data_IF_260747523150
#
_entry.id   IF_260747523150
#
_cell.length_a   1.000
_cell.length_b   1.000
_cell.length_c   1.000
_cell.angle_alpha   90.00
_cell.angle_beta   90.00
_cell.angle_gamma   90.00
#
_symmetry.space_group_name_H-M   'P 1'
#
loop_
_entity.id
_entity.type
_entity.pdbx_description
1 polymer ?
#
# COMPACT_ATOMS: atom_id res chain seq x y z
N UNK A 1 28.44 -25.85 -9.05
CA UNK A 1 28.21 -24.15 -8.58
C UNK A 1 27.45 -23.90 -9.12
N UNK A 2 26.09 -23.17 -7.70
CA UNK A 2 24.97 -22.96 -7.90
C UNK A 2 25.16 -21.15 -8.76
N UNK A 3 24.79 -21.28 -10.01
CA UNK A 3 24.61 -20.03 -10.72
C UNK A 3 22.85 -19.08 -9.77
N UNK A 4 23.90 -17.95 -8.99
CA UNK A 4 22.10 -17.27 -8.66
C UNK A 4 21.52 -15.88 -9.64
N UNK A 5 20.35 -16.33 -9.66
CA UNK A 5 19.44 -15.74 -10.44
C UNK A 5 19.62 -13.87 -10.48
N UNK A 6 20.07 -12.99 -11.48
CA UNK A 6 20.10 -11.71 -11.10
C UNK A 6 18.88 -10.79 -10.70
N UNK A 7 18.23 -11.20 -10.25
CA UNK A 7 17.16 -10.91 -8.58
C UNK A 7 16.95 -11.50 -7.67
N UNK A 8 17.20 -12.07 -6.50
CA UNK A 8 16.83 -12.90 -5.42
C UNK A 8 15.10 -12.37 -4.58
N UNK A 9 14.49 -13.39 -4.61
CA UNK A 9 13.29 -13.04 -4.02
C UNK A 9 13.28 -12.09 -2.67
N UNK A 10 13.89 -12.05 -1.99
CA UNK A 10 14.28 -11.15 -0.75
C UNK A 10 14.95 -9.91 -1.43
N UNK A 11 15.66 -9.54 -2.55
CA UNK A 11 15.54 -8.31 -2.58
C UNK A 11 14.34 -7.87 -3.59
N UNK A 12 13.41 -8.29 -4.21
CA UNK A 12 12.08 -8.05 -4.70
C UNK A 12 11.78 -7.55 -3.63
N UNK A 13 11.35 -8.77 -2.37
CA UNK A 13 10.43 -8.48 -1.57
C UNK A 13 10.96 -7.18 -0.96
N UNK A 14 12.38 -6.87 -0.28
CA UNK A 14 12.55 -5.78 0.37
C UNK A 14 12.30 -4.49 -0.89
N UNK A 15 12.76 -4.10 -1.88
CA UNK A 15 11.88 -3.14 -2.85
C UNK A 15 10.64 -3.18 -2.87
N UNK A 16 9.83 -4.00 -3.04
CA UNK A 16 8.32 -4.01 -2.53
C UNK A 16 7.79 -3.41 -1.72
N UNK A 17 8.08 -4.19 -0.83
CA UNK A 17 7.87 -3.75 0.63
C UNK A 17 7.96 -2.03 1.47
N UNK A 18 9.01 -1.60 0.25
CA UNK A 18 9.43 0.15 0.86
C UNK A 18 8.69 0.86 -0.01
N UNK A 19 8.39 0.14 -1.28
CA UNK A 19 7.38 0.79 -1.99
C UNK A 19 5.56 0.89 -1.39
N UNK A 20 5.50 -0.54 -1.17
CA UNK A 20 4.09 -0.34 -0.47
C UNK A 20 4.02 0.29 0.68
N UNK A 21 5.03 0.38 1.81
CA UNK A 21 4.76 1.29 2.67
C UNK A 21 5.07 3.00 2.01
N UNK A 22 5.01 3.37 1.34
CA UNK A 22 5.24 4.52 0.99
C UNK A 22 3.92 5.23 0.17
N UNK A 23 3.59 3.85 -0.50
CA UNK A 23 2.26 4.00 -1.41
C UNK A 23 1.06 4.29 -0.01
N UNK A 24 1.46 2.95 0.35
CA UNK A 24 0.49 3.72 1.85
C UNK A 24 -0.26 4.45 2.52
N UNK A 25 1.56 5.43 3.32
CA UNK A 25 1.13 6.25 3.47
C UNK A 25 0.35 7.73 2.55
N UNK A 26 0.73 7.77 1.60
CA UNK A 26 0.82 8.72 0.21
C UNK A 26 -1.00 8.28 0.00
N UNK A 27 -1.66 7.35 -0.07
CA UNK A 27 -2.88 6.71 -0.68
C UNK A 27 -3.77 6.99 0.48
N UNK A 28 -3.12 7.02 2.14
CA UNK A 28 -4.20 7.02 3.22
C UNK A 28 -4.48 8.79 3.23
N UNK A 29 -3.46 9.72 3.06
CA UNK A 29 -3.89 10.82 3.22
C UNK A 29 -4.93 11.35 1.83
N UNK A 30 -5.01 10.19 0.95
CA UNK A 30 -5.96 10.78 -0.47
C UNK A 30 -6.89 10.45 -0.62
N UNK A 31 -7.93 10.58 0.59
CA UNK A 31 -9.43 10.47 0.50
C UNK A 31 -10.20 11.12 0.33
N UNK A 32 -11.69 11.26 0.13
CA UNK A 32 -12.54 12.05 -0.04
C UNK A 32 -13.97 11.89 0.34
N UNK A 33 -14.24 10.96 -0.45
CA UNK A 33 -16.10 10.31 0.33
C UNK A 33 -16.38 10.66 1.49
N UNK A 34 -15.48 9.89 2.15
CA UNK A 34 -15.72 9.74 4.00
C UNK A 34 -15.68 11.08 4.38
N UNK A 35 -15.10 12.03 4.22
CA UNK A 35 -14.73 13.14 4.53
C UNK A 35 -15.75 14.44 3.98
N UNK A 36 -17.24 13.92 2.97
CA UNK A 36 -17.57 14.61 2.09
C UNK A 36 -18.90 14.72 2.95
N UNK A 37 -19.61 15.82 2.90
CA UNK A 37 -21.11 16.10 3.13
C UNK A 37 -21.79 15.42 2.66
N UNK A 38 -21.71 14.46 1.60
CA UNK A 38 -22.45 13.43 1.03
C UNK A 38 -22.64 12.03 2.03
N UNK A 39 -21.61 11.77 3.15
CA UNK A 39 -21.20 10.74 3.93
C UNK A 39 -22.24 10.52 5.01
N UNK A 40 -23.00 10.10 5.09
CA UNK A 40 -24.08 9.90 6.78
C UNK A 40 -23.67 8.75 7.19
N UNK A 41 -22.75 8.05 6.87
CA UNK A 41 -22.44 6.40 8.29
C UNK A 41 -21.33 6.86 8.83
N UNK A 42 -20.86 6.09 9.46
CA UNK A 42 -19.76 5.88 10.71
C UNK A 42 -18.63 5.03 9.62
N UNK A 43 -18.46 5.16 8.94
CA UNK A 43 -17.13 3.95 8.42
C UNK A 43 -17.23 2.44 8.61
N UNK A 44 -18.35 1.64 8.75
CA UNK A 44 -18.80 0.65 9.20
C UNK A 44 -20.42 0.05 7.89
N UNK A 45 -20.22 -1.05 8.28
CA UNK A 45 -22.01 -1.65 7.50
C UNK A 45 -22.80 -1.83 8.60
N UNK A 46 -23.47 -0.50 9.15
CA UNK A 46 -24.31 -0.95 9.86
C UNK A 46 -26.20 -1.42 9.41
#
# INVERSE_FOLDING_TARGET
MRSQSIMDVKSILVVLTVLFTVSCLFFGTRNGYYDSDNYDGNGSAH
#
